data_IF_575657845554
#
_entry.id   IF_575657845554
#
_cell.length_a   1.000
_cell.length_b   1.000
_cell.length_c   1.000
_cell.angle_alpha   90.00
_cell.angle_beta   90.00
_cell.angle_gamma   90.00
#
_symmetry.space_group_name_H-M   'P 1'
#
loop_
_entity.id
_entity.type
_entity.pdbx_description
1 polymer ?
#
# COMPACT_ATOMS: atom_id res chain seq x y z
N UNK A 1 -4.78 7.37 -8.27
CA UNK A 1 -3.56 6.90 -8.01
C UNK A 1 -3.17 5.85 -6.81
N UNK A 2 -2.21 4.91 -6.89
CA UNK A 2 -2.36 3.91 -5.69
C UNK A 2 -0.83 3.79 -4.97
N UNK A 3 -0.19 3.23 -4.20
CA UNK A 3 1.08 2.82 -3.82
C UNK A 3 0.65 1.39 -3.52
N UNK A 4 1.25 0.45 -3.81
CA UNK A 4 1.15 -1.01 -3.55
C UNK A 4 2.84 -1.46 -2.74
N UNK A 5 2.41 -1.75 -1.82
CA UNK A 5 3.94 -2.54 -0.74
C UNK A 5 4.08 -3.84 -1.30
N UNK A 6 4.63 -4.20 -2.54
CA UNK A 6 4.82 -5.65 -2.99
C UNK A 6 5.94 -6.31 -2.19
N UNK A 7 5.51 -7.38 -1.66
CA UNK A 7 5.46 -8.42 -0.87
C UNK A 7 6.12 -8.03 0.90
N UNK A 8 5.20 -6.68 1.44
CA UNK A 8 5.19 -7.08 3.12
C UNK A 8 3.68 -7.27 3.46
N UNK A 9 3.69 -8.03 4.50
CA UNK A 9 2.00 -8.10 5.08
C UNK A 9 1.74 -7.11 5.56
N UNK A 10 0.74 -6.32 5.11
CA UNK A 10 -0.06 -5.02 5.66
C UNK A 10 -1.60 -5.02 5.11
N UNK A 11 -2.14 -4.58 6.29
CA UNK A 11 -3.94 -4.70 6.22
C UNK A 11 -4.63 -4.19 5.10
N UNK A 12 -5.44 -4.45 4.27
CA UNK A 12 -5.61 -4.35 2.79
C UNK A 12 -5.78 -3.04 2.64
N UNK A 13 -6.42 -1.99 3.58
CA UNK A 13 -6.69 -0.46 3.37
C UNK A 13 -5.23 -0.17 3.27
N UNK A 14 -3.93 -0.73 3.73
CA UNK A 14 -2.91 -0.10 3.81
C UNK A 14 -1.65 -0.28 2.23
N UNK A 15 -2.27 -1.69 1.67
CA UNK A 15 -1.48 -2.58 0.85
C UNK A 15 -1.78 -1.55 -0.39
N UNK A 16 -2.64 -0.86 -1.07
CA UNK A 16 -2.51 -0.05 -2.64
C UNK A 16 -2.80 -1.34 -3.42
N UNK A 17 -3.62 -2.65 -3.33
CA UNK A 17 -3.83 -3.12 -4.39
C UNK A 17 -5.29 -2.98 -4.37
N UNK A 18 -5.92 -2.49 -5.41
CA UNK A 18 -7.64 -2.23 -5.23
C UNK A 18 -8.00 -3.43 -5.69
N UNK A 19 -7.92 -4.86 -5.80
CA UNK A 19 -7.84 -5.75 -5.73
C UNK A 19 -8.37 -6.87 -4.59
N UNK A 20 -7.89 -6.12 -3.29
CA UNK A 20 -7.76 -6.49 -2.55
C UNK A 20 -8.66 -5.58 -1.76
N UNK A 21 -9.24 -4.62 -1.84
CA UNK A 21 -9.99 -3.36 -1.27
C UNK A 21 -9.33 -2.37 -0.77
N UNK A 22 -7.88 -2.15 -1.45
CA UNK A 22 -7.68 -0.56 -1.02
C UNK A 22 -8.35 0.18 -1.96
N UNK A 23 -8.45 1.78 -1.80
CA UNK A 23 -9.21 2.35 -2.04
C UNK A 23 -7.97 3.30 -2.68
N UNK A 24 -8.31 3.93 -4.44
CA UNK A 24 -7.84 4.88 -5.31
C UNK A 24 -7.41 6.34 -4.51
N UNK A 25 -6.42 6.90 -4.80
CA UNK A 25 -6.40 8.17 -4.16
C UNK A 25 -6.35 9.32 -5.53
N UNK A 26 -7.56 10.07 -5.01
CA UNK A 26 -8.26 10.52 -6.56
C UNK A 26 -6.95 11.68 -6.37
N UNK A 27 -7.53 12.67 -7.58
CA UNK A 27 -6.26 13.32 -7.82
C UNK A 27 -6.55 14.65 -6.56
N UNK A 28 -5.27 14.68 -6.73
CA UNK A 28 -5.20 16.36 -5.59
C UNK A 28 -5.36 15.84 -3.87
N UNK A 29 -6.09 14.38 -3.86
CA UNK A 29 -6.04 13.83 -2.47
C UNK A 29 -4.41 13.20 -1.88
N UNK A 30 -4.76 13.09 -0.69
CA UNK A 30 -3.29 12.58 -0.07
C UNK A 30 -3.98 11.30 1.12
N UNK A 31 -2.93 10.32 1.36
CA UNK A 31 -3.29 9.36 2.02
C UNK A 31 -1.76 9.09 2.92
N UNK A 32 -2.14 8.77 4.07
CA UNK A 32 -0.95 8.39 5.09
C UNK A 32 -0.87 6.90 5.34
N UNK A 33 -0.11 6.57 4.64
CA UNK A 33 0.22 4.83 4.58
C UNK A 33 1.38 5.08 6.51
N UNK A 34 0.41 3.18 7.09
CA UNK A 34 1.01 3.33 8.57
C UNK A 34 0.76 2.17 8.59
N UNK A 35 1.84 1.13 8.92
CA UNK A 35 1.97 -0.18 9.05
C UNK A 35 3.39 -0.69 10.03
N UNK A 36 3.06 -1.75 10.53
CA UNK A 36 4.82 -2.47 11.19
C UNK A 36 5.31 -3.22 9.64
N UNK A 37 6.58 -2.91 9.19
CA UNK A 37 6.93 -3.80 7.97
C UNK A 37 7.32 -5.01 8.17
N UNK A 38 6.78 -6.42 7.86
CA UNK A 38 7.28 -7.42 7.27
C UNK A 38 6.62 -8.14 6.60
N UNK A 39 7.23 -9.58 6.56
CA UNK A 39 8.89 -10.48 6.97
C UNK A 39 10.03 -9.03 6.73
N UNK A 40 11.09 -9.49 7.46
CA UNK A 40 12.69 -8.78 7.27
C UNK A 40 12.67 -9.44 5.79
N UNK A 41 13.37 -8.05 5.11
CA UNK A 41 13.93 -8.70 3.74
C UNK A 41 14.30 -7.79 2.62
N UNK A 42 14.42 -7.44 1.52
CA UNK A 42 14.39 -6.67 0.41
C UNK A 42 12.83 -6.65 -0.31
N UNK A 43 12.34 -5.54 0.16
CA UNK A 43 10.80 -5.38 -0.48
C UNK A 43 10.89 -3.83 -1.73
N UNK A 44 9.95 -3.76 -2.19
CA UNK A 44 10.27 -2.27 -3.24
C UNK A 44 8.04 -1.91 -3.31
N UNK A 45 8.33 -1.09 -3.60
CA UNK A 45 6.89 0.21 -3.69
C UNK A 45 6.24 0.73 -5.57
N UNK A 46 5.36 0.20 -5.52
CA UNK A 46 5.19 1.10 -6.97
C UNK A 46 3.48 1.56 -7.04
N UNK A 47 3.31 2.26 -8.01
CA UNK A 47 2.06 3.00 -8.50
C UNK A 47 1.22 1.62 -9.59
#
# INVERSE_FOLDING_TARGET
TSVHWHGLYVPSAQDGATEEGSLIIAPGASKLYSFTPQPGGTFWYHS
#
